data_IF_416947058477
#
_entry.id   IF_416947058477
#
_cell.length_a   1.000
_cell.length_b   1.000
_cell.length_c   1.000
_cell.angle_alpha   90.00
_cell.angle_beta   90.00
_cell.angle_gamma   90.00
#
_symmetry.space_group_name_H-M   'P 1'
#
loop_
_entity.id
_entity.type
_entity.pdbx_description
1 polymer ?
#
# COMPACT_ATOMS: atom_id res chain seq x y z
N UNK A 1 28.25 -16.11 11.81
CA UNK A 1 27.56 -15.88 10.77
C UNK A 1 27.33 -14.74 10.83
N UNK A 2 27.92 -14.83 9.45
CA UNK A 2 28.37 -13.01 9.12
C UNK A 2 27.60 -11.91 9.08
N UNK A 3 27.41 -10.40 9.31
CA UNK A 3 26.39 -10.18 9.08
C UNK A 3 25.87 -9.79 8.03
N UNK A 4 24.89 -9.95 7.42
CA UNK A 4 24.73 -9.63 6.14
C UNK A 4 24.05 -8.10 6.31
N UNK A 5 24.95 -7.07 5.96
CA UNK A 5 24.64 -5.61 6.45
C UNK A 5 25.39 -5.12 5.44
N UNK A 6 23.91 -4.43 4.70
CA UNK A 6 24.43 -3.46 3.31
C UNK A 6 24.64 -2.31 3.81
N UNK A 7 25.98 -2.03 3.18
CA UNK A 7 26.83 -0.74 3.14
C UNK A 7 26.13 0.56 2.31
N UNK A 8 25.41 1.43 2.52
CA UNK A 8 24.70 2.42 0.89
C UNK A 8 26.07 3.40 0.97
N UNK A 9 25.70 4.06 -0.22
CA UNK A 9 26.52 5.00 -0.33
C UNK A 9 26.42 6.53 -0.01
N UNK A 10 26.47 7.56 0.27
CA UNK A 10 26.17 8.37 0.87
C UNK A 10 25.67 9.28 0.23
N UNK A 11 25.23 9.08 -1.03
CA UNK A 11 24.16 9.78 -2.03
C UNK A 11 22.42 9.10 -1.99
N UNK A 12 23.03 7.77 -1.98
CA UNK A 12 21.67 6.81 -1.33
C UNK A 12 21.32 7.42 0.03
N UNK A 13 21.46 7.56 0.74
CA UNK A 13 21.11 7.91 2.03
C UNK A 13 20.55 8.94 2.12
N UNK A 14 21.54 10.18 1.17
CA UNK A 14 20.66 11.69 1.21
C UNK A 14 19.59 11.33 0.37
N UNK A 15 19.51 10.81 -0.99
CA UNK A 15 18.06 10.36 -1.68
C UNK A 15 16.60 9.95 -0.71
N UNK A 16 17.26 8.98 0.02
CA UNK A 16 16.41 8.07 0.88
C UNK A 16 15.89 9.74 2.03
N UNK A 17 16.63 10.08 2.42
CA UNK A 17 16.05 11.05 3.60
C UNK A 17 15.25 12.10 2.94
N UNK A 18 15.65 13.00 1.65
CA UNK A 18 15.00 13.80 0.78
C UNK A 18 13.65 13.04 0.27
N UNK A 19 13.70 11.47 0.12
CA UNK A 19 11.91 11.55 -0.44
C UNK A 19 11.17 11.31 0.67
N UNK A 20 11.92 10.88 1.76
CA UNK A 20 11.02 11.02 2.91
C UNK A 20 10.35 12.26 3.51
N UNK A 21 11.34 12.98 3.09
CA UNK A 21 10.19 14.43 3.53
C UNK A 21 9.50 14.97 2.34
N UNK A 22 9.90 14.92 1.24
CA UNK A 22 9.26 14.59 -0.19
C UNK A 22 7.83 14.39 -0.04
N UNK A 23 7.56 12.73 0.95
CA UNK A 23 6.71 11.73 1.19
C UNK A 23 5.41 12.45 2.02
N UNK A 24 6.72 13.15 3.42
CA UNK A 24 5.70 13.74 4.72
C UNK A 24 4.67 14.90 4.28
N UNK A 25 6.05 16.22 3.36
CA UNK A 25 5.31 16.80 3.01
C UNK A 25 3.98 16.90 2.02
N UNK A 26 4.02 15.79 1.21
CA UNK A 26 2.37 15.82 0.42
C UNK A 26 1.81 15.24 1.05
N UNK A 27 1.82 14.36 2.03
CA UNK A 27 0.80 13.53 2.51
C UNK A 27 -0.14 14.91 3.79
N UNK A 28 0.52 15.83 4.23
CA UNK A 28 0.38 16.88 5.03
C UNK A 28 -0.34 17.92 4.06
N UNK A 29 0.48 18.36 3.32
CA UNK A 29 -0.37 19.31 2.21
C UNK A 29 -1.56 18.82 1.58
N UNK A 30 -1.77 17.22 1.15
CA UNK A 30 -2.66 17.20 0.69
C UNK A 30 -4.06 16.75 1.91
N UNK A 31 -3.67 16.48 3.14
CA UNK A 31 -4.66 16.25 3.96
C UNK A 31 -5.43 17.78 4.33
N UNK A 32 -4.62 18.65 4.33
CA UNK A 32 -5.28 20.00 4.46
C UNK A 32 -5.82 20.63 3.18
N UNK A 33 -5.14 20.72 2.08
CA UNK A 33 -5.83 21.06 0.63
C UNK A 33 -7.35 20.63 1.22
N UNK A 34 -7.72 19.32 0.93
CA UNK A 34 -9.17 18.13 1.29
C UNK A 34 -9.49 18.14 1.97
N UNK A 35 -9.01 18.75 3.35
CA UNK A 35 -9.80 18.36 4.85
C UNK A 35 -10.36 17.28 4.83
N UNK A 36 -8.97 16.15 4.52
CA UNK A 36 -9.00 14.58 5.11
C UNK A 36 -8.90 14.58 6.18
N UNK A 37 -10.22 13.76 6.76
CA UNK A 37 -10.35 12.93 8.34
C UNK A 37 -10.44 11.74 8.02
N UNK A 38 -9.99 10.78 8.75
CA UNK A 38 -9.91 9.35 8.50
C UNK A 38 -11.09 8.46 8.29
N UNK A 39 -12.85 9.61 8.56
CA UNK A 39 -13.91 9.10 8.52
C UNK A 39 -14.51 9.75 7.27
N UNK A 40 -13.64 10.75 6.31
CA UNK A 40 -14.07 11.44 4.85
C UNK A 40 -14.38 10.29 3.88
N UNK A 41 -15.82 9.85 3.65
CA UNK A 41 -16.14 9.07 2.81
C UNK A 41 -16.15 9.12 1.43
N UNK A 42 -16.41 10.53 1.15
CA UNK A 42 -16.60 10.90 -0.50
C UNK A 42 -15.72 12.11 -0.80
N UNK A 43 -15.46 12.05 -1.95
CA UNK A 43 -14.66 13.40 -2.85
C UNK A 43 -15.11 13.48 -4.04
N UNK A 44 -14.79 14.54 -4.33
CA UNK A 44 -15.20 14.92 -6.13
C UNK A 44 -13.86 14.14 -6.78
N UNK A 45 -14.45 13.53 -8.04
CA UNK A 45 -13.42 12.90 -8.99
C UNK A 45 -11.84 13.85 -9.05
N UNK A 46 -11.69 15.07 -8.98
CA UNK A 46 -10.26 15.75 -8.94
C UNK A 46 -9.64 15.59 -8.30
N UNK A 47 -10.21 15.50 -7.14
CA UNK A 47 -9.23 15.18 -5.87
C UNK A 47 -9.03 13.73 -5.85
N UNK A 48 -9.83 12.59 -5.63
CA UNK A 48 -9.95 11.33 -5.99
C UNK A 48 -8.56 11.12 -6.90
N UNK A 49 -8.95 11.55 -7.98
CA UNK A 49 -7.59 11.41 -9.20
C UNK A 49 -6.30 11.77 -9.11
N UNK A 50 -6.34 13.19 -8.02
CA UNK A 50 -4.84 13.80 -6.88
C UNK A 50 -4.32 12.84 -6.69
N UNK A 51 -5.32 12.84 -5.53
CA UNK A 51 -4.80 11.38 -4.41
C UNK A 51 -4.36 10.36 -5.16
N UNK A 52 -5.21 9.50 -5.70
CA UNK A 52 -4.62 8.43 -6.63
C UNK A 52 -3.59 8.52 -6.97
N UNK A 53 -3.04 9.47 -8.04
CA UNK A 53 -2.07 9.65 -8.71
C UNK A 53 -0.78 9.87 -7.71
N UNK A 54 -1.25 10.57 -6.23
CA UNK A 54 0.24 10.50 -5.08
C UNK A 54 0.27 9.41 -5.04
N UNK A 55 -0.40 8.46 -4.11
CA UNK A 55 -0.34 7.56 -3.62
C UNK A 55 0.10 6.04 -4.63
N UNK A 56 -0.21 6.31 -5.74
CA UNK A 56 0.57 5.78 -6.71
C UNK A 56 2.49 5.72 -7.11
N UNK A 57 2.59 6.98 -6.82
CA UNK A 57 3.98 7.37 -6.47
C UNK A 57 4.71 6.86 -5.43
N UNK A 58 4.04 7.97 -4.13
CA UNK A 58 4.49 7.86 -2.69
C UNK A 58 4.74 6.20 -1.98
N UNK A 59 3.29 5.45 -2.26
CA UNK A 59 3.50 4.24 -1.56
C UNK A 59 4.49 3.08 -2.21
N UNK A 60 5.04 2.91 -3.24
CA UNK A 60 6.22 2.27 -4.06
C UNK A 60 7.38 2.75 -3.42
N UNK A 61 7.50 4.42 -3.31
CA UNK A 61 9.28 4.94 -3.03
C UNK A 61 8.84 4.71 -1.47
N UNK A 62 8.04 4.96 -0.85
CA UNK A 62 8.07 4.71 0.84
C UNK A 62 8.70 3.45 0.98
N UNK A 63 7.72 2.48 0.06
CA UNK A 63 8.12 0.74 0.42
C UNK A 63 9.67 0.61 0.07
N UNK A 64 10.61 1.31 -0.32
CA UNK A 64 11.83 1.25 -0.79
C UNK A 64 12.91 2.22 -0.03
N UNK A 65 12.33 3.24 0.55
CA UNK A 65 12.93 4.09 1.22
C UNK A 65 12.51 2.84 2.84
N UNK A 66 11.62 2.43 3.36
CA UNK A 66 11.84 1.92 4.39
C UNK A 66 13.11 0.62 4.16
N UNK A 67 12.83 -0.09 3.04
CA UNK A 67 13.64 -1.54 2.31
C UNK A 67 14.97 -0.98 2.56
N UNK A 68 15.66 -0.17 1.91
CA UNK A 68 16.78 0.28 2.66
C UNK A 68 17.22 0.59 3.39
N UNK A 69 16.76 1.45 4.43
CA UNK A 69 16.89 1.50 6.03
C UNK A 69 16.81 0.05 6.77
N UNK A 70 16.04 -1.20 6.21
CA UNK A 70 16.48 -2.13 7.10
C UNK A 70 17.37 -2.77 6.83
N UNK A 71 17.98 -3.12 5.42
CA UNK A 71 19.12 -3.44 4.68
C UNK A 71 19.80 -2.60 5.38
N UNK A 72 20.34 -1.05 5.37
CA UNK A 72 21.29 -0.76 6.08
C UNK A 72 21.40 -1.64 7.65
N UNK A 73 20.19 -1.55 8.45
CA UNK A 73 20.32 -1.74 9.57
C UNK A 73 20.72 -3.54 9.81
N UNK A 74 20.87 -4.11 8.54
CA UNK A 74 20.64 -5.74 8.52
C UNK A 74 19.43 -6.78 8.54
N UNK A 75 19.88 -7.60 8.69
CA UNK A 75 18.12 -8.70 8.86
C UNK A 75 18.37 -9.00 10.14
N UNK A 76 16.91 -9.28 11.31
CA UNK A 76 17.27 -10.11 12.88
C UNK A 76 16.59 -11.27 12.29
N UNK A 77 17.19 -11.62 13.29
CA UNK A 77 16.91 -13.46 13.64
C UNK A 77 15.81 -13.82 13.52
N UNK A 78 14.97 -14.54 13.03
CA UNK A 78 13.87 -15.20 12.74
C UNK A 78 13.94 -15.61 13.77
N UNK A 79 13.29 -15.00 14.68
CA UNK A 79 12.29 -16.13 15.70
C UNK A 79 11.51 -17.00 15.22
N UNK A 80 11.52 -18.29 15.37
CA UNK A 80 10.75 -19.06 14.48
C UNK A 80 9.40 -19.04 15.47
N UNK A 81 7.81 -18.62 14.69
CA UNK A 81 6.72 -18.12 14.61
C UNK A 81 6.72 -19.62 14.74
N UNK A 82 6.18 -20.04 16.00
CA UNK A 82 5.93 -21.15 16.24
C UNK A 82 4.49 -21.78 15.62
N UNK A 83 4.91 -22.18 14.49
CA UNK A 83 3.91 -23.06 13.49
C UNK A 83 2.85 -23.78 14.45
N UNK A 84 1.57 -23.18 14.64
CA UNK A 84 0.63 -23.98 15.43
C UNK A 84 1.18 -25.09 15.06
N UNK A 85 1.57 -26.22 16.03
CA UNK A 85 1.41 -27.71 15.95
C UNK A 85 0.14 -28.07 15.71
N UNK A 86 -0.05 -28.71 14.98
CA UNK A 86 -1.50 -29.30 14.92
C UNK A 86 -1.86 -30.42 15.80
N UNK A 87 -2.19 -29.63 16.40
CA UNK A 87 -3.17 -30.15 17.44
C UNK A 87 -4.55 -30.30 17.33
N UNK A 88 -5.42 -31.30 17.56
CA UNK A 88 -6.67 -31.88 17.75
C UNK A 88 -7.74 -30.38 18.38
N UNK A 89 -8.65 -29.92 17.08
CA UNK A 89 -9.42 -28.98 16.54
C UNK A 89 -10.04 -28.53 18.29
N UNK A 90 -9.44 -27.44 19.10
CA UNK A 90 -10.70 -27.27 20.08
C UNK A 90 -11.76 -26.60 19.74
N UNK A 91 -12.97 -26.50 20.00
CA UNK A 91 -13.65 -25.10 19.16
C UNK A 91 -13.59 -24.07 19.91
N UNK A 92 -13.44 -22.94 19.09
CA UNK A 92 -13.18 -21.10 19.09
C UNK A 92 -14.35 -20.68 19.95
N UNK A 93 -13.89 -20.11 20.99
CA UNK A 93 -14.79 -19.91 21.93
C UNK A 93 -14.76 -18.19 20.87
N UNK A 94 -15.86 -18.17 20.96
CA UNK A 94 -16.05 -16.23 20.33
C UNK A 94 -15.84 -15.86 21.51
N UNK A 95 -14.43 -15.18 21.36
CA UNK A 95 -14.37 -14.06 22.06
C UNK A 95 -14.89 -12.76 20.96
N UNK A 96 -15.70 -12.31 21.32
CA UNK A 96 -16.06 -11.28 20.52
C UNK A 96 -14.89 -10.14 20.69
N UNK A 97 -13.95 -9.87 19.64
CA UNK A 97 -12.74 -8.85 19.91
C UNK A 97 -14.35 -7.90 19.34
N UNK A 98 -14.40 -7.13 20.16
CA UNK A 98 -14.87 -5.57 19.98
C UNK A 98 -13.89 -4.79 18.87
N UNK A 99 -14.05 -4.96 17.94
CA UNK A 99 -13.10 -4.38 16.70
C UNK A 99 -13.13 -2.83 16.54
N UNK A 100 -11.93 -2.63 18.12
CA UNK A 100 -11.27 -1.02 17.79
C UNK A 100 -11.17 -1.21 16.32
N UNK A 101 -11.43 0.10 15.80
CA UNK A 101 -11.31 0.28 14.50
C UNK A 101 -9.73 0.66 14.22
N UNK A 102 -9.04 -0.37 13.77
CA UNK A 102 -7.68 -0.47 13.59
C UNK A 102 -7.16 0.43 12.41
N UNK A 103 -6.19 1.43 13.34
CA UNK A 103 -5.67 1.77 12.06
C UNK A 103 -5.25 1.61 11.02
N UNK A 104 -5.09 2.37 9.52
CA UNK A 104 -5.18 0.94 8.60
C UNK A 104 -3.65 0.58 8.12
N UNK A 105 -3.12 -0.17 8.40
CA UNK A 105 -1.76 -0.51 8.30
C UNK A 105 -1.21 -0.42 7.20
N UNK A 106 0.04 0.15 6.89
CA UNK A 106 0.63 0.43 5.56
C UNK A 106 1.27 -1.76 5.14
N UNK A 107 1.06 -1.33 3.79
CA UNK A 107 0.95 -2.46 2.91
C UNK A 107 2.81 -2.65 2.55
N UNK A 108 3.43 -2.53 3.08
CA UNK A 108 4.99 -3.65 3.59
C UNK A 108 5.58 -4.02 1.89
N UNK A 109 5.04 -4.81 1.71
CA UNK A 109 5.61 -5.79 0.72
C UNK A 109 3.98 -5.71 -0.67
N UNK A 110 4.72 -5.45 -2.31
CA UNK A 110 4.11 -5.25 -3.42
C UNK A 110 3.47 -6.79 -3.24
N UNK A 111 2.03 -7.14 -2.97
CA UNK A 111 1.19 -8.46 -3.63
C UNK A 111 1.29 -8.45 -4.93
N UNK A 112 2.35 -8.79 -5.44
CA UNK A 112 1.47 -9.58 -6.86
C UNK A 112 -0.02 -9.81 -7.00
N UNK A 113 -1.02 -8.66 -7.46
CA UNK A 113 -2.44 -8.95 -7.79
C UNK A 113 -2.09 -9.96 -8.43
N UNK A 114 -2.42 -11.49 -7.77
CA UNK A 114 -3.22 -12.55 -7.95
C UNK A 114 -3.89 -13.15 -6.96
N UNK A 115 -5.01 -12.47 -7.55
CA UNK A 115 -6.29 -13.21 -7.83
C UNK A 115 -6.49 -13.17 -9.07
N UNK A 116 -6.10 -14.70 -9.98
CA UNK A 116 -6.98 -14.62 -11.03
C UNK A 116 -8.03 -14.25 -10.86
N UNK A 117 -9.15 -13.68 -11.41
CA UNK A 117 -10.56 -14.23 -11.62
C UNK A 117 -11.76 -15.20 -10.84
N UNK A 118 -11.62 -14.68 -9.71
CA UNK A 118 -12.75 -15.13 -9.30
C UNK A 118 -14.01 -14.20 -9.51
N UNK A 119 -14.70 -15.67 -10.95
CA UNK A 119 -15.45 -15.07 -11.32
C UNK A 119 -16.92 -14.55 -10.31
N UNK A 120 -17.63 -13.73 -10.73
CA UNK A 120 -18.59 -13.19 -9.35
C UNK A 120 -19.49 -14.43 -9.53
N UNK A 121 -20.05 -14.91 -8.85
CA UNK A 121 -20.99 -16.00 -8.39
C UNK A 121 -22.45 -15.22 -9.41
N UNK A 122 -22.60 -16.02 -10.07
CA UNK A 122 -24.10 -16.14 -11.19
C UNK A 122 -24.59 -15.99 -10.22
N UNK A 123 -25.96 -14.71 -10.53
CA UNK A 123 -26.82 -14.53 -10.23
C UNK A 123 -27.93 -15.85 -10.00
N UNK A 124 -28.46 -16.56 -9.19
CA UNK A 124 -29.36 -17.19 -8.74
C UNK A 124 -30.80 -16.88 -8.72
N UNK A 125 -31.61 -16.53 -9.82
CA UNK A 125 -32.78 -16.20 -9.90
C UNK A 125 -33.82 -16.94 -8.99
N UNK A 126 -34.45 -16.81 -8.00
CA UNK A 126 -35.19 -17.48 -7.14
C UNK A 126 -36.62 -16.90 -7.77
N UNK A 127 -37.41 -17.42 -8.48
CA UNK A 127 -38.81 -17.70 -9.06
C UNK A 127 -39.70 -17.54 -7.69
N UNK A 128 -39.94 -16.58 -7.39
CA UNK A 128 -41.05 -15.90 -6.43
C UNK A 128 -42.18 -14.90 -7.79
N UNK A 129 -43.36 -14.51 -6.79
CA UNK A 129 -44.37 -13.73 -7.61
C UNK A 129 -43.27 -12.44 -7.77
N UNK A 130 -43.20 -11.77 -8.86
CA UNK A 130 -42.54 -10.54 -9.26
C UNK A 130 -43.39 -9.08 -9.53
N UNK A 131 -43.53 -8.04 -8.34
CA UNK A 131 -44.07 -6.83 -8.96
C UNK A 131 -43.18 -6.40 -10.37
N UNK A 132 -43.63 -6.49 -11.38
CA UNK A 132 -43.37 -6.17 -12.69
C UNK A 132 -42.75 -4.12 -12.74
N UNK A 133 -43.77 -3.65 -12.22
CA UNK A 133 -43.70 -2.10 -12.06
C UNK A 133 -41.84 -2.20 -11.58
N UNK A 134 -41.18 -2.93 -10.77
CA UNK A 134 -39.82 -2.73 -10.57
C UNK A 134 -38.79 -3.21 -10.95
N UNK A 135 -39.29 -4.48 -12.10
CA UNK A 135 -38.55 -5.56 -12.72
C UNK A 135 -38.01 -4.54 -14.13
N UNK A 136 -38.04 -3.23 -14.48
CA UNK A 136 -37.88 -2.65 -15.84
C UNK A 136 -36.21 -2.34 -15.39
N UNK A 137 -35.47 -3.23 -16.20
CA UNK A 137 -34.05 -3.31 -15.94
C UNK A 137 -33.34 -1.88 -16.59
N UNK A 138 -34.12 -1.47 -16.98
CA UNK A 138 -33.30 0.26 -16.84
C UNK A 138 -32.67 0.38 -15.72
N UNK A 139 -31.38 -0.36 -15.65
CA UNK A 139 -30.14 0.44 -14.57
C UNK A 139 -30.23 1.54 -15.34
N UNK A 140 -29.78 2.72 -14.75
CA UNK A 140 -29.68 3.98 -15.99
C UNK A 140 -27.94 3.83 -16.48
N UNK A 141 -27.67 3.47 -17.56
CA UNK A 141 -25.96 3.14 -17.59
C UNK A 141 -25.58 4.36 -17.31
N UNK A 142 -24.44 3.74 -16.46
CA UNK A 142 -23.81 5.07 -15.56
C UNK A 142 -22.88 5.83 -16.38
N UNK A 143 -22.74 5.19 -18.06
CA UNK A 143 -22.00 5.68 -19.29
C UNK A 143 -22.98 6.63 -19.68
N UNK A 144 -23.91 6.80 -19.16
CA UNK A 144 -24.90 7.89 -19.88
C UNK A 144 -24.69 9.58 -19.82
N UNK A 145 -23.61 9.15 -18.64
CA UNK A 145 -23.84 10.80 -18.04
C UNK A 145 -22.12 11.28 -18.23
N UNK A 146 -22.30 12.55 -18.56
CA UNK A 146 -21.06 13.17 -18.62
C UNK A 146 -20.01 12.74 -17.23
N UNK A 147 -18.77 12.58 -17.65
CA UNK A 147 -18.13 12.29 -16.20
C UNK A 147 -17.62 13.60 -15.61
N UNK A 148 -18.04 14.80 -14.84
CA UNK A 148 -18.03 16.17 -14.11
C UNK A 148 -16.45 15.76 -13.40
N UNK A 149 -15.58 16.38 -13.10
CA UNK A 149 -14.45 16.95 -11.97
C UNK A 149 -14.84 17.34 -10.58
N UNK A 150 -16.47 17.43 -10.44
CA UNK A 150 -16.84 17.63 -9.31
C UNK A 150 -17.88 16.68 -9.13
N UNK A 151 -17.72 15.56 -10.07
CA UNK A 151 -18.67 14.44 -9.49
C UNK A 151 -18.23 13.88 -8.19
N UNK A 152 -19.06 13.54 -7.37
CA UNK A 152 -18.97 13.14 -5.52
C UNK A 152 -18.78 11.15 -6.06
N UNK A 153 -17.42 11.16 -5.64
CA UNK A 153 -17.38 9.69 -5.72
C UNK A 153 -17.27 8.75 -4.47
N UNK A 154 -17.12 7.63 -4.09
CA UNK A 154 -16.57 6.91 -2.77
C UNK A 154 -14.93 7.19 -3.22
N UNK A 155 -14.32 7.61 -1.93
CA UNK A 155 -12.75 7.59 -1.28
C UNK A 155 -12.63 7.01 -0.22
N UNK A 156 -13.54 6.33 0.48
CA UNK A 156 -12.87 5.35 1.98
C UNK A 156 -11.39 4.33 1.72
N UNK A 157 -11.56 4.31 0.18
CA UNK A 157 -10.38 3.14 0.01
C UNK A 157 -8.72 3.99 0.38
N UNK A 158 -9.05 5.39 -0.50
CA UNK A 158 -7.64 5.69 -0.67
C UNK A 158 -7.79 7.13 0.25
N UNK A 159 -8.46 7.24 0.97
CA UNK A 159 -8.33 8.15 2.48
C UNK A 159 -7.59 7.03 3.10
N UNK A 160 -8.17 5.71 3.57
CA UNK A 160 -7.49 4.67 4.19
C UNK A 160 -5.80 4.65 3.73
N UNK A 161 -5.58 4.67 2.70
CA UNK A 161 -4.40 4.39 2.29
C UNK A 161 -3.63 5.42 2.76
N UNK A 162 -4.27 6.75 2.55
CA UNK A 162 -3.24 8.17 2.88
C UNK A 162 -3.21 7.68 4.47
N UNK A 163 -3.81 7.72 5.28
CA UNK A 163 -3.63 7.36 6.48
C UNK A 163 -2.81 6.38 6.93
N UNK A 164 -2.95 5.12 5.96
CA UNK A 164 -1.68 3.99 6.45
C UNK A 164 -0.77 4.80 6.38
N UNK A 165 -0.29 4.98 5.15
CA UNK A 165 0.95 5.84 4.25
C UNK A 165 1.27 6.91 5.73
N UNK A 166 0.58 7.94 5.98
CA UNK A 166 0.79 9.14 7.24
C UNK A 166 1.30 7.83 8.77
N UNK A 167 0.63 7.01 8.82
CA UNK A 167 0.85 6.07 10.27
C UNK A 167 2.40 5.70 9.92
N UNK A 168 2.55 5.28 8.67
CA UNK A 168 4.36 4.64 8.34
C UNK A 168 5.33 5.66 8.45
N UNK A 169 4.99 6.45 7.53
CA UNK A 169 5.89 7.89 8.40
C UNK A 169 6.01 7.98 9.52
N UNK A 170 5.02 8.17 10.62
CA UNK A 170 5.24 8.21 12.09
C UNK A 170 5.75 7.21 12.57
N UNK A 171 5.73 5.84 12.42
CA UNK A 171 6.39 4.72 12.87
C UNK A 171 7.25 3.95 11.99
N UNK A 172 8.15 4.67 11.74
CA UNK A 172 8.64 4.11 10.97
C UNK A 172 9.83 3.01 11.41
N UNK A 173 10.23 2.68 12.70
CA UNK A 173 10.69 1.62 13.10
C UNK A 173 10.06 0.39 13.13
N UNK A 174 8.68 0.52 13.19
CA UNK A 174 7.90 -1.00 13.49
C UNK A 174 7.78 -1.52 12.00
N UNK A 175 7.86 -0.66 11.31
CA UNK A 175 8.03 -1.33 9.86
C UNK A 175 8.89 -1.56 9.22
N UNK A 176 10.53 -1.00 10.06
CA UNK A 176 11.35 -1.34 9.10
C UNK A 176 12.08 -2.32 10.29
N UNK A 177 11.78 -2.73 11.55
CA UNK A 177 11.74 -4.36 12.31
C UNK A 177 11.14 -4.88 11.98
N UNK A 178 10.00 -4.86 10.74
CA UNK A 178 9.41 -5.92 10.29
C UNK A 178 9.45 -6.61 8.89
N UNK A 179 10.54 -5.58 8.17
CA UNK A 179 11.32 -5.84 7.08
C UNK A 179 12.40 -6.52 7.58
N UNK A 180 12.88 -5.82 8.40
CA UNK A 180 14.50 -6.92 8.85
C UNK A 180 13.98 -8.00 9.35
N UNK A 181 12.81 -8.51 10.25
CA UNK A 181 12.45 -9.82 9.83
C UNK A 181 12.46 -10.58 8.86
N UNK A 182 11.56 -10.18 7.78
CA UNK A 182 11.79 -10.89 6.49
C UNK A 182 12.42 -10.75 5.62
N UNK A 183 13.70 -9.79 5.89
CA UNK A 183 15.29 -10.11 5.31
C UNK A 183 15.81 -11.43 5.57
N UNK A 184 15.82 -11.96 7.23
CA UNK A 184 16.23 -13.08 7.33
C UNK A 184 15.45 -14.14 6.89
N UNK A 185 13.76 -14.26 6.00
CA UNK A 185 13.59 -15.27 5.80
C UNK A 185 14.07 -15.75 3.89
N UNK A 186 15.12 -14.74 3.36
CA UNK A 186 15.61 -14.81 2.41
C UNK A 186 14.62 -14.51 0.93
N UNK A 187 13.08 -13.95 1.56
CA UNK A 187 11.96 -13.76 0.30
C UNK A 187 12.02 -12.48 -0.51
N UNK A 188 11.69 -12.60 -1.61
CA UNK A 188 11.01 -11.48 -2.27
C UNK A 188 10.49 -10.28 -1.72
N UNK A 189 10.52 -9.53 -1.47
CA UNK A 189 10.00 -8.12 -0.47
C UNK A 189 9.12 -7.22 -1.40
N UNK A 190 10.09 -6.89 -2.87
CA UNK A 190 9.86 -5.49 -3.52
C UNK A 190 9.35 -6.06 -4.83
N UNK A 191 8.56 -5.95 -5.83
CA UNK A 191 8.43 -6.36 -7.33
C UNK A 191 9.18 -5.09 -7.87
N UNK A 192 9.57 -5.55 -9.18
CA UNK A 192 9.96 -4.51 -10.41
C UNK A 192 8.93 -3.60 -10.31
N UNK A 193 9.19 -2.19 -10.57
CA UNK A 193 7.80 -1.03 -10.82
C UNK A 193 8.04 -0.65 -11.92
N UNK A 194 6.82 -0.79 -12.88
CA UNK A 194 6.63 -0.35 -14.41
C UNK A 194 7.58 1.29 -14.26
N UNK A 195 8.39 1.34 -15.40
CA UNK A 195 8.91 2.31 -15.61
C UNK A 195 7.87 3.84 -15.90
N UNK A 196 6.80 3.68 -16.02
CA UNK A 196 5.66 4.65 -15.79
C UNK A 196 5.32 5.23 -14.72
N UNK A 197 5.56 4.50 -13.77
CA UNK A 197 4.73 4.49 -12.24
C UNK A 197 5.87 6.42 -11.68
N UNK A 198 6.79 6.60 -11.95
CA UNK A 198 7.47 7.59 -11.26
C UNK A 198 7.58 8.68 -12.63
N UNK A 199 6.45 8.58 -13.84
CA UNK A 199 6.43 9.66 -14.88
C UNK A 199 5.15 10.34 -14.68
N UNK A 200 3.85 9.86 -14.25
CA UNK A 200 3.10 10.34 -14.62
C UNK A 200 2.29 10.63 -12.37
N UNK A 201 2.32 11.73 -12.05
CA UNK A 201 2.18 12.18 -10.66
C UNK A 201 2.72 13.36 -10.60
N UNK A 202 2.46 13.94 -9.04
CA UNK A 202 2.52 15.07 -8.68
C UNK A 202 3.95 15.36 -8.10
N UNK A 203 5.23 14.59 -8.14
CA UNK A 203 6.06 14.91 -8.23
C UNK A 203 6.91 15.52 -9.34
N UNK A 204 8.07 16.52 -8.60
CA UNK A 204 8.79 17.17 -9.33
C UNK A 204 9.67 16.30 -10.55
N UNK A 205 10.30 16.59 -11.50
CA UNK A 205 11.57 15.58 -12.35
C UNK A 205 12.37 15.12 -11.19
N UNK A 206 12.85 15.70 -10.47
CA UNK A 206 14.09 15.77 -9.68
C UNK A 206 13.58 14.95 -8.92
N UNK A 207 12.38 14.69 -8.18
CA UNK A 207 12.25 13.82 -7.18
C UNK A 207 12.00 12.48 -7.93
N UNK A 208 11.40 12.79 -9.20
CA UNK A 208 10.97 10.73 -9.97
C UNK A 208 12.22 10.28 -10.12
N UNK A 209 13.61 11.34 -10.35
CA UNK A 209 14.98 10.76 -10.85
C UNK A 209 15.63 10.33 -9.40
N UNK A 210 15.25 10.70 -8.31
CA UNK A 210 15.58 10.09 -7.13
C UNK A 210 14.41 8.81 -6.64
N UNK A 211 13.49 9.16 -6.70
CA UNK A 211 12.72 7.90 -6.68
C UNK A 211 12.69 6.58 -7.61
N UNK A 212 13.68 7.07 -8.58
CA UNK A 212 14.34 5.98 -9.58
C UNK A 212 15.43 5.45 -9.45
N UNK A 213 16.57 6.35 -8.80
CA UNK A 213 17.52 5.88 -8.41
C UNK A 213 17.37 5.16 -7.01
N UNK A 214 16.24 4.98 -6.19
CA UNK A 214 16.27 4.20 -5.07
C UNK A 214 15.90 3.24 -5.01
N UNK A 215 14.69 2.93 -6.37
CA UNK A 215 14.09 1.77 -6.85
C UNK A 215 15.36 0.96 -7.61
N UNK A 216 16.49 1.31 -8.89
CA UNK A 216 17.51 0.77 -9.07
C UNK A 216 18.13 0.24 -7.77
N UNK A 217 18.66 0.95 -6.55
CA UNK A 217 19.58 0.06 -5.46
C UNK A 217 18.60 -1.03 -4.74
N UNK A 218 17.51 -0.69 -4.65
CA UNK A 218 16.82 -1.85 -4.04
C UNK A 218 16.96 -3.43 -4.84
N UNK A 219 17.00 -3.08 -5.53
CA UNK A 219 16.72 -4.23 -6.72
C UNK A 219 18.33 -4.84 -6.82
N UNK A 220 18.91 -3.69 -6.37
CA UNK A 220 20.51 -4.27 -6.89
C UNK A 220 20.94 -4.99 -5.26
N UNK A 221 20.54 -4.08 -4.53
CA UNK A 221 20.27 -4.83 -2.97
C UNK A 221 19.45 -6.28 -2.82
N UNK A 222 18.37 -6.59 -3.51
CA UNK A 222 17.65 -6.99 -3.11
C UNK A 222 18.56 -8.78 -2.75
N UNK A 223 19.08 -9.11 -4.20
CA UNK A 223 20.01 -10.47 -4.52
C UNK A 223 20.61 -10.33 -2.85
N UNK A 224 21.29 -9.62 -2.87
CA UNK A 224 22.59 -9.96 -1.40
C UNK A 224 21.59 -10.76 -0.25
N UNK A 225 20.02 -10.62 -0.04
CA UNK A 225 19.73 -11.57 0.64
C UNK A 225 18.61 -12.62 0.73
N UNK A 226 18.74 -12.99 -0.52
CA UNK A 226 17.91 -13.96 -1.19
C UNK A 226 18.98 -14.70 -1.08
N UNK A 227 20.22 -14.97 -1.31
CA UNK A 227 20.95 -16.32 -1.67
C UNK A 227 21.94 -16.55 -0.49
N UNK A 228 20.89 -15.97 1.05
CA UNK A 228 21.74 -16.49 2.15
C UNK A 228 20.75 -17.85 2.45
#
# INVERSE_FOLDING_TARGET
MSELRYSPQQEIRSAVWLMLNVISLGVIQLRERLGLTPHTPLLPRHAISRLSRFLAQAEPALRRCLYLCAAELGALPVFPRETASSGPARPRETTQHIARASQPAFRLFETRAHRPDAKPPRPTFKTGPRIRFLDADDVPDIHEYDKLPSDILPAKRLVRRLMALDHAMDHRDLYIEKIRRCLGEARQLIAKTGKRLFRHGPLTRLQCETAQLIEAETHAVQPHFNSS
#
